data_IF_262808563055
#
_entry.id   IF_262808563055
#
_cell.length_a   1.000
_cell.length_b   1.000
_cell.length_c   1.000
_cell.angle_alpha   90.00
_cell.angle_beta   90.00
_cell.angle_gamma   90.00
#
_symmetry.space_group_name_H-M   'P 1'
#
loop_
_entity.id
_entity.type
_entity.pdbx_description
1 polymer ?
#
# COMPACT_ATOMS: atom_id res chain seq x y z
N UNK A 1 -8.64 13.44 22.27
CA UNK A 1 -8.60 12.70 21.32
C UNK A 1 -8.97 11.61 21.37
N UNK A 2 -10.24 11.29 20.29
CA UNK A 2 -10.92 9.85 20.34
C UNK A 2 -9.94 8.90 20.37
N UNK A 3 -10.01 7.03 20.70
CA UNK A 3 -9.50 6.42 20.67
C UNK A 3 -9.15 6.21 18.93
N UNK A 4 -8.11 5.93 18.73
CA UNK A 4 -7.16 5.56 17.48
C UNK A 4 -7.30 4.50 16.72
N UNK A 5 -8.07 4.23 15.93
CA UNK A 5 -7.80 2.72 15.35
C UNK A 5 -6.96 2.16 13.78
N UNK A 6 -5.87 1.49 14.15
CA UNK A 6 -4.53 1.43 13.03
C UNK A 6 -5.14 0.30 12.25
N UNK A 7 -5.59 0.48 10.40
CA UNK A 7 -5.68 -0.29 9.77
C UNK A 7 -4.58 -0.64 9.29
N UNK A 8 -4.29 -1.47 8.71
CA UNK A 8 -2.83 -2.34 7.74
C UNK A 8 -4.15 -2.42 6.36
N UNK A 9 -3.30 -2.36 5.52
CA UNK A 9 -4.21 -2.53 3.89
C UNK A 9 -3.10 -2.85 3.38
N UNK A 10 -3.42 -3.81 2.55
CA UNK A 10 -2.08 -4.87 2.28
C UNK A 10 -2.64 -5.08 0.67
N UNK A 11 -1.97 -4.40 -0.55
CA UNK A 11 -1.88 -4.14 -1.55
C UNK A 11 -0.64 -5.05 -2.84
N UNK A 12 -1.55 -5.50 -3.66
CA UNK A 12 -0.69 -6.08 -4.71
C UNK A 12 -0.67 -5.22 -5.37
N UNK A 13 0.36 -4.94 -6.62
CA UNK A 13 1.09 -4.41 -7.35
C UNK A 13 1.77 -4.78 -8.68
N UNK A 14 1.18 -4.34 -9.89
CA UNK A 14 2.67 -4.84 -10.81
C UNK A 14 3.72 -4.35 -11.15
N UNK A 15 4.49 -5.37 -11.09
CA UNK A 15 6.02 -4.82 -11.09
C UNK A 15 6.51 -3.35 -11.85
N UNK A 16 5.69 -3.47 -13.30
CA UNK A 16 5.99 -2.79 -14.17
C UNK A 16 5.16 -1.02 -13.89
N UNK A 17 4.08 -1.49 -12.85
CA UNK A 17 3.42 0.08 -12.46
C UNK A 17 4.14 0.80 -11.60
N UNK A 18 3.67 2.41 -11.77
CA UNK A 18 4.35 3.41 -10.74
C UNK A 18 3.66 3.55 -9.74
N UNK A 19 4.62 2.68 -8.89
CA UNK A 19 3.61 2.44 -7.30
C UNK A 19 4.58 3.68 -6.57
N UNK A 20 5.17 4.39 -6.72
CA UNK A 20 5.60 5.24 -6.21
C UNK A 20 4.84 6.54 -5.97
N UNK A 21 4.01 6.93 -7.64
CA UNK A 21 2.86 8.11 -7.61
C UNK A 21 1.77 7.43 -7.01
N UNK A 22 1.49 6.15 -7.07
CA UNK A 22 0.64 5.81 -6.50
C UNK A 22 0.29 5.97 -4.95
N UNK A 23 1.86 5.77 -4.41
CA UNK A 23 2.25 5.49 -2.79
C UNK A 23 1.45 7.36 -2.33
N UNK A 24 2.66 8.09 -3.26
CA UNK A 24 1.92 9.47 -3.22
C UNK A 24 1.05 10.16 -2.78
N UNK A 25 -0.17 9.46 -3.49
CA UNK A 25 -1.57 10.09 -3.77
C UNK A 25 -2.05 9.50 -2.53
N UNK A 26 -1.74 8.41 -2.38
CA UNK A 26 -2.50 7.79 -1.14
C UNK A 26 -2.20 9.09 -0.09
N UNK A 27 -1.04 9.08 0.37
CA UNK A 27 -0.44 10.33 1.06
C UNK A 27 -1.21 11.19 1.16
N UNK A 28 -0.42 12.22 0.48
CA UNK A 28 -1.73 13.06 -0.55
C UNK A 28 -2.70 13.27 -0.07
N UNK A 29 -3.55 12.24 -0.12
CA UNK A 29 -4.81 12.26 0.01
C UNK A 29 -5.69 12.03 0.95
N UNK A 30 -4.72 11.66 1.87
CA UNK A 30 -5.19 11.55 3.35
C UNK A 30 -5.56 10.35 3.54
N UNK A 31 -5.78 9.59 2.57
CA UNK A 31 -6.23 8.15 2.97
C UNK A 31 -5.76 7.39 3.51
N UNK A 32 -3.56 7.50 3.50
CA UNK A 32 -2.69 6.43 4.46
C UNK A 32 -1.92 7.57 4.82
N UNK A 33 -1.58 7.31 6.30
CA UNK A 33 -0.67 7.76 6.90
C UNK A 33 0.96 7.95 6.37
N UNK A 34 0.80 6.52 6.31
CA UNK A 34 2.67 5.85 5.22
C UNK A 34 1.79 4.78 4.21
N UNK A 35 3.03 4.89 3.54
CA UNK A 35 2.99 3.81 2.44
C UNK A 35 3.99 2.86 2.31
N UNK A 36 4.60 1.69 2.78
CA UNK A 36 5.84 0.75 2.50
C UNK A 36 5.54 0.10 1.05
N UNK A 37 6.60 0.19 0.77
CA UNK A 37 7.04 -0.22 -0.44
C UNK A 37 7.78 -1.92 -0.71
N UNK A 38 7.36 -3.19 -0.93
CA UNK A 38 8.12 -4.10 -0.21
C UNK A 38 8.82 -4.33 -1.35
N UNK A 39 9.55 -5.05 -1.73
CA UNK A 39 10.45 -5.49 -3.36
C UNK A 39 9.53 -6.58 -3.64
N UNK A 40 9.92 -7.01 -4.85
CA UNK A 40 9.35 -7.58 -5.45
C UNK A 40 9.40 -8.86 -4.86
N UNK A 41 7.80 -9.78 -5.10
CA UNK A 41 7.69 -11.29 -4.50
C UNK A 41 7.19 -11.85 -5.04
N UNK A 42 7.41 -13.33 -4.90
CA UNK A 42 6.55 -14.66 -5.89
C UNK A 42 5.37 -15.23 -5.08
N UNK A 43 4.38 -14.80 -5.83
CA UNK A 43 3.10 -15.52 -4.72
C UNK A 43 2.59 -16.54 -5.40
N UNK A 44 2.35 -17.88 -4.29
CA UNK A 44 1.51 -18.97 -4.87
C UNK A 44 0.52 -19.12 -4.40
N UNK A 45 -0.24 -19.40 -5.23
CA UNK A 45 -1.80 -19.47 -4.95
C UNK A 45 -2.64 -20.65 -5.78
N UNK A 46 -3.95 -21.30 -5.39
CA UNK A 46 -4.50 -22.03 -6.43
C UNK A 46 -5.78 -21.45 -6.39
N UNK A 47 -6.34 -21.37 -7.44
CA UNK A 47 -7.39 -21.37 -7.46
C UNK A 47 -8.98 -22.54 -7.47
#
# INVERSE_FOLDING_TARGET
>A
MTECEVVLVLITFPEDGDVASFATCLVDERLAACVNVLPVMESVYRW
#
